data_IF_082291422690
#
_entry.id   IF_082291422690
#
_cell.length_a   1.000
_cell.length_b   1.000
_cell.length_c   1.000
_cell.angle_alpha   90.00
_cell.angle_beta   90.00
_cell.angle_gamma   90.00
#
_symmetry.space_group_name_H-M   'P 1'
#
loop_
_entity.id
_entity.type
_entity.pdbx_description
1 polymer ?
#
# COMPACT_ATOMS: atom_id res chain seq x y z
N UNK A 1 36.19 -21.53 -26.82
CA UNK A 1 34.64 -21.82 -26.91
C UNK A 1 34.27 -20.13 -25.96
N UNK A 2 34.24 -19.15 -26.65
CA UNK A 2 34.47 -17.92 -26.04
C UNK A 2 32.55 -17.57 -25.60
N UNK A 3 32.67 -17.09 -24.51
CA UNK A 3 31.05 -17.21 -23.97
C UNK A 3 30.51 -15.77 -25.07
N UNK A 4 29.43 -16.17 -25.64
CA UNK A 4 28.68 -14.78 -26.13
C UNK A 4 27.69 -14.26 -25.52
N UNK A 5 28.37 -13.36 -24.32
CA UNK A 5 27.42 -12.08 -23.84
C UNK A 5 26.99 -11.36 -25.10
N UNK A 6 25.57 -12.13 -25.72
CA UNK A 6 24.85 -11.14 -26.05
C UNK A 6 24.26 -10.04 -25.49
N UNK A 7 24.84 -8.68 -25.67
CA UNK A 7 24.48 -7.28 -25.42
C UNK A 7 23.04 -7.55 -25.79
N UNK A 8 22.07 -7.76 -24.74
CA UNK A 8 20.97 -6.29 -25.29
C UNK A 8 20.87 -5.70 -26.46
N UNK A 9 19.89 -5.57 -26.73
CA UNK A 9 19.70 -4.35 -28.22
C UNK A 9 19.26 -3.27 -27.28
N UNK A 10 20.13 -2.20 -27.54
CA UNK A 10 20.29 -0.44 -26.94
C UNK A 10 18.65 -0.17 -26.93
N UNK A 11 17.90 -0.38 -27.45
CA UNK A 11 16.51 0.15 -27.19
C UNK A 11 15.89 -0.83 -25.97
N UNK A 12 16.32 -2.13 -25.56
CA UNK A 12 15.35 -2.42 -24.43
C UNK A 12 16.25 -2.33 -23.27
N UNK A 13 17.29 -2.07 -23.47
CA UNK A 13 18.69 -0.89 -22.07
C UNK A 13 17.20 0.06 -21.99
N UNK A 14 17.07 0.72 -22.88
CA UNK A 14 16.80 2.16 -22.52
C UNK A 14 15.17 1.80 -22.03
N UNK A 15 14.30 1.13 -22.69
CA UNK A 15 13.47 0.61 -21.90
C UNK A 15 12.86 -0.10 -20.82
N UNK A 16 13.81 -1.18 -20.38
CA UNK A 16 14.25 -1.00 -18.74
C UNK A 16 14.26 -0.04 -18.34
N UNK A 17 15.74 0.74 -18.05
CA UNK A 17 16.43 1.61 -17.25
C UNK A 17 15.31 2.76 -17.52
N UNK A 18 14.61 3.12 -17.96
CA UNK A 18 13.48 4.33 -18.01
C UNK A 18 12.29 3.46 -17.20
N UNK A 19 11.93 2.28 -17.13
CA UNK A 19 11.04 2.04 -16.37
C UNK A 19 11.14 1.55 -14.81
N UNK A 20 12.27 1.33 -14.73
CA UNK A 20 13.46 1.26 -13.43
C UNK A 20 12.82 2.86 -13.10
N UNK A 21 14.01 4.09 -13.79
CA UNK A 21 13.40 5.54 -13.42
C UNK A 21 12.32 5.87 -13.08
N UNK A 22 11.29 5.37 -13.83
CA UNK A 22 9.95 5.64 -13.30
C UNK A 22 9.46 5.17 -12.30
N UNK A 23 9.70 4.20 -11.90
CA UNK A 23 9.27 3.77 -10.46
C UNK A 23 9.98 4.21 -9.50
N UNK A 24 10.94 4.42 -9.54
CA UNK A 24 11.98 4.87 -8.94
C UNK A 24 11.14 6.18 -7.87
N UNK A 25 10.95 6.95 -9.31
CA UNK A 25 10.43 8.59 -9.29
C UNK A 25 9.19 8.44 -8.76
N UNK A 26 8.39 7.71 -9.27
CA UNK A 26 7.11 7.48 -8.63
C UNK A 26 6.40 6.61 -7.11
N UNK A 27 7.53 5.17 -6.93
CA UNK A 27 7.33 4.21 -5.91
C UNK A 27 8.38 4.41 -4.72
N UNK A 28 9.55 5.06 -5.18
CA UNK A 28 10.95 5.19 -4.73
C UNK A 28 11.66 3.42 -4.81
N UNK A 29 11.00 2.85 -5.46
CA UNK A 29 11.85 1.62 -5.43
C UNK A 29 11.59 1.00 -6.89
N UNK A 30 11.72 0.33 -7.42
CA UNK A 30 11.98 -0.68 -8.80
C UNK A 30 12.20 -2.11 -8.63
N UNK A 31 12.03 -3.06 -9.16
CA UNK A 31 12.43 -4.73 -9.42
C UNK A 31 13.96 -4.09 -9.17
N UNK A 32 14.54 -4.78 -8.22
CA UNK A 32 15.69 -5.28 -7.71
C UNK A 32 16.12 -6.26 -7.48
N UNK A 33 15.65 -7.47 -7.04
CA UNK A 33 15.58 -9.08 -7.03
C UNK A 33 15.27 -10.09 -8.19
N UNK A 34 14.87 -8.98 -9.32
CA UNK A 34 14.23 -9.83 -10.58
C UNK A 34 14.66 -9.97 -11.23
N UNK A 35 14.64 -10.95 -11.82
CA UNK A 35 16.23 -11.22 -13.06
C UNK A 35 15.17 -11.46 -14.64
N UNK A 36 15.57 -10.99 -15.30
CA UNK A 36 15.36 -11.22 -16.84
C UNK A 36 16.02 -11.89 -17.38
N UNK A 37 15.21 -13.28 -17.92
CA UNK A 37 16.04 -13.77 -18.82
C UNK A 37 15.69 -13.74 -20.33
N UNK A 38 15.82 -13.66 -21.72
CA UNK A 38 15.57 -13.45 -22.86
C UNK A 38 15.64 -14.76 -23.35
N UNK A 39 14.68 -15.46 -24.22
CA UNK A 39 14.61 -16.71 -25.13
C UNK A 39 14.68 -16.47 -26.66
N UNK A 40 14.93 -16.53 -27.50
CA UNK A 40 15.07 -16.06 -28.81
C UNK A 40 13.72 -16.85 -29.27
N UNK A 41 12.94 -16.60 -30.39
CA UNK A 41 11.67 -16.75 -30.83
C UNK A 41 12.06 -18.60 -31.08
N UNK A 42 12.86 -18.21 -31.94
CA UNK A 42 13.08 -20.09 -32.64
C UNK A 42 13.79 -20.85 -31.15
N UNK A 43 13.98 -20.31 -30.52
CA UNK A 43 14.67 -21.30 -28.89
C UNK A 43 12.87 -21.64 -28.06
N UNK A 44 11.88 -21.24 -28.12
CA UNK A 44 11.05 -20.62 -27.40
C UNK A 44 10.20 -22.08 -26.94
N UNK A 45 9.93 -22.50 -28.23
CA UNK A 45 9.02 -23.53 -27.26
C UNK A 45 10.17 -25.00 -27.16
N UNK A 46 11.20 -24.93 -27.83
CA UNK A 46 11.89 -25.88 -26.88
C UNK A 46 12.44 -25.95 -25.65
N UNK A 47 12.38 -24.57 -25.03
CA UNK A 47 12.75 -24.22 -23.73
C UNK A 47 11.34 -24.28 -23.00
N UNK A 48 10.32 -24.22 -23.49
CA UNK A 48 8.90 -24.29 -22.77
C UNK A 48 8.62 -25.96 -22.47
N UNK A 49 8.62 -26.47 -23.97
CA UNK A 49 8.52 -28.18 -23.71
C UNK A 49 9.64 -28.45 -22.26
N UNK A 50 10.54 -28.67 -22.86
CA UNK A 50 11.67 -28.92 -21.56
C UNK A 50 11.39 -29.01 -20.26
N UNK A 51 10.79 -27.25 -19.80
CA UNK A 51 10.14 -27.24 -18.49
C UNK A 51 8.40 -27.08 -18.14
N UNK A 52 8.15 -27.97 -19.20
CA UNK A 52 6.39 -28.45 -19.24
C UNK A 52 5.63 -27.08 -19.20
N UNK A 53 6.10 -25.90 -19.44
CA UNK A 53 5.16 -24.24 -20.09
C UNK A 53 4.97 -24.70 -20.80
N UNK A 54 3.60 -23.44 -21.12
CA UNK A 54 3.07 -23.34 -22.35
C UNK A 54 3.73 -22.66 -23.56
N UNK A 55 4.13 -23.47 -24.41
CA UNK A 55 4.92 -22.70 -25.54
C UNK A 55 4.21 -21.65 -26.55
N UNK A 56 2.87 -21.40 -26.17
CA UNK A 56 2.12 -20.52 -26.71
C UNK A 56 1.94 -19.21 -25.51
N UNK A 57 2.66 -19.04 -24.69
CA UNK A 57 2.83 -18.10 -23.71
C UNK A 57 3.85 -17.47 -24.30
N UNK A 58 3.62 -15.84 -24.09
CA UNK A 58 4.86 -14.83 -24.55
C UNK A 58 5.89 -14.66 -23.56
N UNK A 59 5.86 -14.79 -22.31
CA UNK A 59 6.43 -14.82 -21.39
C UNK A 59 6.12 -15.91 -20.26
N UNK A 60 7.34 -15.61 -18.77
CA UNK A 60 6.55 -16.53 -17.96
C UNK A 60 7.67 -15.72 -16.41
N UNK A 61 6.66 -15.82 -15.34
CA UNK A 61 7.23 -15.31 -14.54
C UNK A 61 7.54 -16.02 -13.36
N UNK A 62 8.61 -16.92 -12.85
CA UNK A 62 8.76 -17.73 -11.77
C UNK A 62 8.94 -17.34 -10.45
N UNK A 63 8.25 -17.11 -9.66
CA UNK A 63 8.25 -16.78 -8.37
C UNK A 63 9.53 -17.13 -7.06
N UNK A 64 9.07 -18.73 -7.41
CA UNK A 64 10.57 -19.40 -6.77
C UNK A 64 11.85 -18.92 -7.04
N UNK A 65 12.48 -18.55 -8.16
CA UNK A 65 13.19 -17.90 -8.15
C UNK A 65 13.82 -16.54 -9.06
N UNK A 66 12.22 -15.78 -8.57
CA UNK A 66 11.94 -14.22 -9.16
C UNK A 66 13.04 -14.01 -10.52
N UNK A 67 12.27 -14.85 -11.77
CA UNK A 67 12.56 -14.61 -12.58
C UNK A 67 11.88 -14.73 -13.90
N UNK A 68 11.78 -13.78 -14.73
CA UNK A 68 10.89 -13.16 -15.69
C UNK A 68 11.81 -13.84 -16.86
N UNK A 69 10.78 -14.64 -17.52
CA UNK A 69 11.58 -15.09 -18.61
C UNK A 69 10.51 -14.59 -19.80
N UNK A 70 11.29 -13.68 -21.15
CA UNK A 70 10.54 -13.02 -21.74
C UNK A 70 10.47 -13.97 -22.90
N UNK A 71 9.80 -14.13 -24.26
CA UNK A 71 9.74 -14.64 -25.76
C UNK A 71 10.56 -13.04 -26.38
N UNK A 72 11.72 -13.48 -26.85
CA UNK A 72 12.44 -13.15 -27.68
C UNK A 72 12.10 -11.25 -27.20
N UNK A 73 11.95 -10.14 -28.22
CA UNK A 73 11.57 -8.66 -28.03
C UNK A 73 10.48 -8.26 -27.70
N UNK A 74 9.65 -9.00 -26.89
CA UNK A 74 8.32 -8.77 -26.44
C UNK A 74 8.11 -7.40 -25.63
N UNK A 75 7.84 -6.11 -25.88
CA UNK A 75 8.07 -5.36 -24.50
C UNK A 75 6.26 -5.51 -24.12
N UNK A 76 5.72 -5.75 -24.01
CA UNK A 76 4.00 -6.39 -23.48
C UNK A 76 4.42 -7.27 -22.30
N UNK A 77 5.47 -8.31 -22.82
CA UNK A 77 5.71 -9.61 -21.78
C UNK A 77 6.50 -9.04 -21.45
N UNK A 78 7.54 -8.03 -21.23
CA UNK A 78 8.58 -7.35 -20.40
C UNK A 78 7.87 -6.94 -19.58
N UNK A 79 7.12 -5.80 -20.10
CA UNK A 79 5.95 -5.09 -19.17
C UNK A 79 5.54 -6.33 -17.81
N UNK A 80 4.35 -6.70 -18.53
CA UNK A 80 3.60 -8.01 -18.09
C UNK A 80 4.86 -8.95 -16.58
N UNK A 81 5.16 -9.90 -16.98
CA UNK A 81 6.50 -10.64 -16.21
C UNK A 81 7.49 -9.75 -15.50
N UNK A 82 8.40 -9.08 -15.77
CA UNK A 82 9.35 -8.06 -14.82
C UNK A 82 8.65 -7.25 -14.27
N UNK A 83 8.33 -6.35 -14.47
CA UNK A 83 7.59 -4.96 -13.89
C UNK A 83 6.42 -5.30 -13.21
N UNK A 84 5.56 -6.60 -13.45
CA UNK A 84 4.32 -6.80 -13.42
C UNK A 84 4.68 -7.52 -11.76
N UNK A 85 4.75 -8.84 -12.48
CA UNK A 85 4.54 -9.75 -11.50
C UNK A 85 5.78 -9.87 -10.72
N UNK A 86 7.25 -8.92 -11.40
CA UNK A 86 8.42 -9.12 -10.45
C UNK A 86 7.91 -7.90 -9.76
N UNK A 87 7.85 -6.88 -9.67
CA UNK A 87 7.39 -5.95 -8.64
C UNK A 87 6.28 -6.39 -7.51
N UNK A 88 5.31 -6.64 -8.11
CA UNK A 88 4.29 -7.50 -6.90
C UNK A 88 5.17 -8.42 -6.22
N UNK A 89 5.88 -9.32 -6.48
CA UNK A 89 7.02 -10.47 -5.68
C UNK A 89 7.78 -9.92 -4.84
N UNK A 90 7.81 -8.63 -5.32
CA UNK A 90 9.41 -7.96 -4.12
C UNK A 90 8.66 -7.16 -3.94
N UNK A 91 7.74 -6.11 -3.85
CA UNK A 91 7.41 -5.19 -3.14
C UNK A 91 5.76 -5.56 -2.30
N UNK A 92 5.00 -6.12 -2.67
CA UNK A 92 3.38 -6.28 -2.31
C UNK A 92 3.74 -7.45 -0.94
N UNK A 93 3.02 -7.23 0.18
CA UNK A 93 3.14 -8.43 1.16
C UNK A 93 2.27 -9.91 0.70
N UNK A 94 1.69 -9.98 0.08
CA UNK A 94 0.86 -11.12 -0.44
C UNK A 94 2.20 -11.60 -1.57
N UNK A 95 2.64 -10.64 -2.25
CA UNK A 95 3.51 -11.01 -3.19
C UNK A 95 4.82 -11.52 -3.06
N UNK A 96 5.34 -11.04 -1.71
CA UNK A 96 6.15 -11.59 -0.84
C UNK A 96 5.85 -13.38 -0.07
N UNK A 97 4.94 -13.25 0.19
CA UNK A 97 4.03 -14.74 0.85
C UNK A 97 4.72 -15.76 0.05
N UNK A 98 3.88 -15.40 -1.69
CA UNK A 98 4.09 -16.41 -2.24
C UNK A 98 5.57 -16.77 -2.84
N UNK A 99 6.50 -16.13 -2.67
CA UNK A 99 8.26 -16.09 -3.06
C UNK A 99 8.38 -16.81 -1.73
N UNK A 100 7.98 -16.85 -0.66
CA UNK A 100 8.62 -17.53 0.27
C UNK A 100 8.02 -18.75 0.91
N UNK A 101 6.99 -18.99 0.52
CA UNK A 101 5.78 -20.22 0.42
C UNK A 101 6.70 -21.04 -0.78
N UNK A 102 6.53 -20.45 -2.16
CA UNK A 102 7.44 -21.10 -3.10
C UNK A 102 9.11 -21.88 -2.73
N UNK A 103 9.82 -20.61 -2.07
CA UNK A 103 11.08 -21.17 -1.18
C UNK A 103 11.13 -22.09 -0.64
N UNK A 104 10.36 -21.66 0.84
CA UNK A 104 10.30 -23.06 1.49
C UNK A 104 10.11 -24.07 0.88
N UNK A 105 8.73 -24.48 -0.15
CA UNK A 105 8.58 -25.66 -0.44
C UNK A 105 9.73 -26.57 -1.54
N UNK A 106 10.68 -25.49 -2.28
CA UNK A 106 11.83 -25.82 -3.06
C UNK A 106 12.94 -26.38 -2.14
N UNK A 107 13.01 -25.97 -0.64
CA UNK A 107 14.02 -26.56 0.26
C UNK A 107 13.25 -27.79 0.41
N UNK A 108 12.18 -28.26 1.01
CA UNK A 108 12.15 -29.01 1.78
C UNK A 108 11.79 -30.41 0.46
N UNK A 109 11.50 -30.14 -1.09
CA UNK A 109 11.70 -30.32 -2.33
C UNK A 109 13.26 -31.19 -2.32
N UNK A 110 14.01 -30.04 -1.82
CA UNK A 110 15.46 -30.55 -1.97
C UNK A 110 16.03 -31.21 -1.01
N UNK A 111 15.36 -31.19 0.21
CA UNK A 111 15.69 -32.13 1.76
C UNK A 111 15.22 -33.47 0.78
N UNK A 112 14.21 -33.86 0.95
CA UNK A 112 13.67 -34.90 0.45
C UNK A 112 14.37 -36.03 -0.92
N UNK A 113 14.53 -35.16 -1.57
CA UNK A 113 15.47 -35.54 -2.94
C UNK A 113 16.84 -35.65 -2.51
N UNK A 114 17.59 -35.56 -1.90
CA UNK A 114 19.03 -34.52 -1.63
C UNK A 114 19.56 -36.20 -1.55
N UNK A 115 19.10 -37.45 -1.72
CA UNK A 115 20.13 -38.83 -1.67
C UNK A 115 19.89 -39.33 -2.77
N UNK A 116 18.80 -39.06 -3.72
CA UNK A 116 18.73 -39.55 -4.94
C UNK A 116 18.04 -39.07 -6.03
N UNK A 117 18.02 -39.90 -7.43
CA UNK A 117 17.45 -39.36 -8.23
C UNK A 117 15.85 -39.16 -8.11
N UNK A 118 15.08 -39.13 -8.27
CA UNK A 118 13.85 -38.87 -8.66
C UNK A 118 13.60 -38.62 -9.63
N UNK A 119 11.95 -39.04 -9.87
CA UNK A 119 11.24 -38.27 -11.43
C UNK A 119 9.91 -37.76 -11.11
N UNK A 120 9.43 -37.27 -12.49
CA UNK A 120 7.91 -36.35 -11.89
C UNK A 120 6.80 -36.55 -11.43
N UNK A 121 6.97 -38.33 -11.32
CA UNK A 121 5.81 -38.68 -10.53
C UNK A 121 5.96 -38.63 -9.14
N UNK A 122 7.35 -38.86 -8.84
CA UNK A 122 7.91 -39.20 -7.23
C UNK A 122 7.76 -37.78 -6.41
N UNK A 123 8.19 -36.43 -7.57
CA UNK A 123 7.81 -35.26 -6.93
C UNK A 123 6.53 -34.74 -6.98
N UNK A 124 5.48 -34.96 -7.76
CA UNK A 124 3.92 -34.95 -7.88
C UNK A 124 3.27 -35.55 -6.64
N UNK A 125 3.54 -36.98 -6.37
CA UNK A 125 3.22 -37.65 -5.07
C UNK A 125 4.15 -37.25 -3.67
N UNK A 126 5.11 -36.21 -3.56
CA UNK A 126 5.73 -35.86 -2.43
C UNK A 126 4.58 -34.42 -2.21
N UNK A 127 4.44 -33.51 -3.29
CA UNK A 127 3.74 -32.71 -3.27
C UNK A 127 2.42 -32.52 -2.81
N UNK A 128 1.47 -33.64 -3.26
CA UNK A 128 -0.13 -34.35 -2.91
C UNK A 128 0.13 -34.26 -1.53
N UNK A 129 0.88 -34.96 -0.32
CA UNK A 129 0.78 -35.29 0.94
C UNK A 129 1.99 -33.81 1.75
N UNK A 130 2.47 -32.84 1.00
CA UNK A 130 3.23 -32.04 1.79
C UNK A 130 2.05 -30.04 2.00
N UNK A 131 2.10 -30.13 2.91
CA UNK A 131 1.09 -29.09 3.77
C UNK A 131 1.89 -27.91 3.31
N UNK A 132 3.03 -27.65 2.75
CA UNK A 132 3.54 -26.00 2.48
C UNK A 132 2.92 -25.60 0.83
N UNK A 133 3.20 -27.07 0.20
CA UNK A 133 2.31 -27.20 -0.93
C UNK A 133 0.81 -27.35 -0.81
N UNK A 134 -0.06 -27.69 -0.14
CA UNK A 134 -1.16 -27.58 0.02
C UNK A 134 -1.26 -26.07 0.66
N UNK A 135 -0.62 -25.65 1.47
CA UNK A 135 -0.85 -23.93 1.65
C UNK A 135 -0.09 -22.94 0.37
N UNK A 136 0.19 -23.06 -0.41
CA UNK A 136 0.50 -22.58 -1.42
C UNK A 136 -0.19 -22.51 -2.66
N UNK A 137 -1.05 -23.44 -3.05
CA UNK A 137 -2.43 -23.88 -3.62
C UNK A 137 -3.72 -23.14 -3.42
N UNK A 138 -3.60 -23.31 -2.18
CA UNK A 138 -4.65 -22.02 -1.60
C UNK A 138 -4.54 -21.09 -1.49
N UNK A 139 -3.71 -20.48 -1.07
CA UNK A 139 -2.91 -19.22 -0.76
C UNK A 139 -2.79 -18.86 -2.78
N UNK A 140 -2.35 -19.42 -4.00
CA UNK A 140 -2.62 -19.52 -5.12
C UNK A 140 -4.18 -18.51 -5.53
N UNK A 141 -4.58 -20.10 -5.13
CA UNK A 141 -6.21 -20.13 -5.35
C UNK A 141 -7.21 -18.62 -5.03
N UNK A 142 -6.90 -18.40 -3.82
CA UNK A 142 -7.02 -16.77 -3.04
C UNK A 142 -7.04 -15.50 -3.98
N UNK A 143 -5.22 -15.76 -4.40
CA UNK A 143 -4.82 -14.31 -4.40
C UNK A 143 -4.32 -14.16 -6.08
N UNK A 144 -4.39 -15.48 -7.20
CA UNK A 144 -4.33 -15.44 -8.75
C UNK A 144 -4.86 -14.35 -9.10
N UNK A 145 -5.94 -14.01 -9.34
CA UNK A 145 -6.60 -13.16 -9.65
C UNK A 145 -6.25 -11.83 -9.44
N UNK A 146 -5.69 -11.07 -8.67
CA UNK A 146 -5.40 -10.08 -7.87
C UNK A 146 -3.86 -9.67 -8.35
N UNK A 147 -3.07 -10.98 -8.78
CA UNK A 147 -1.76 -10.64 -8.97
C UNK A 147 -1.80 -10.67 -10.90
N UNK A 148 -2.26 -11.18 -11.30
CA UNK A 148 -2.62 -11.52 -12.93
C UNK A 148 -3.11 -10.05 -12.96
N UNK A 149 -4.42 -9.41 -12.65
CA UNK A 149 -4.48 -8.13 -12.79
C UNK A 149 -3.70 -7.07 -12.70
N UNK A 150 -3.40 -6.82 -11.80
CA UNK A 150 -1.85 -6.51 -11.23
C UNK A 150 -1.05 -5.94 -12.12
N UNK A 151 -0.38 -7.89 -13.33
CA UNK A 151 0.31 -7.53 -14.22
C UNK A 151 -0.23 -6.84 -15.41
N UNK A 152 -1.59 -7.47 -15.63
CA UNK A 152 -2.25 -6.41 -17.17
C UNK A 152 -2.22 -5.29 -16.92
N UNK A 153 -2.44 -4.89 -15.72
CA UNK A 153 -2.54 -3.25 -15.43
C UNK A 153 -1.27 -2.54 -15.26
N UNK A 154 0.00 -3.10 -14.91
CA UNK A 154 1.00 -2.82 -15.41
C UNK A 154 1.59 -2.72 -16.59
N UNK A 155 1.34 -3.91 -17.54
CA UNK A 155 1.20 -4.37 -18.70
C UNK A 155 0.65 -2.74 -19.26
N UNK A 156 -0.74 -2.31 -19.54
CA UNK A 156 -0.98 -1.30 -19.78
C UNK A 156 -0.29 0.17 -19.74
N UNK A 157 -0.66 0.48 -18.14
CA UNK A 157 0.54 1.59 -18.00
C UNK A 157 1.70 1.86 -18.77
N UNK A 158 2.69 0.55 -18.46
CA UNK A 158 3.84 0.97 -19.18
C UNK A 158 3.65 1.08 -20.61
N UNK A 159 2.58 0.51 -21.38
CA UNK A 159 2.36 0.32 -23.00
C UNK A 159 1.64 2.09 -23.20
N UNK A 160 1.13 2.64 -22.15
CA UNK A 160 0.75 4.00 -22.64
C UNK A 160 1.90 4.85 -22.40
N UNK A 161 3.02 4.80 -21.45
CA UNK A 161 4.20 5.66 -21.44
C UNK A 161 4.80 5.53 -22.49
N UNK A 162 4.87 4.23 -23.03
CA UNK A 162 5.86 4.23 -23.78
C UNK A 162 5.04 3.87 -25.39
N UNK A 163 4.35 4.37 -25.89
CA UNK A 163 3.30 4.73 -26.78
C UNK A 163 3.16 3.06 -27.81
N UNK A 164 3.18 2.24 -27.27
CA UNK A 164 2.58 1.07 -27.30
C UNK A 164 1.16 0.29 -26.64
N UNK A 165 0.29 1.52 -27.01
CA UNK A 165 -0.95 1.16 -26.51
C UNK A 165 -1.96 0.17 -27.82
N UNK A 166 -1.60 0.71 -28.70
CA UNK A 166 -2.15 -0.20 -29.76
C UNK A 166 -1.67 -1.60 -29.78
N UNK A 167 -0.96 -1.78 -29.24
CA UNK A 167 -0.29 -3.40 -29.15
C UNK A 167 -0.72 -3.55 -28.17
N UNK A 168 -1.10 -3.53 -26.76
CA UNK A 168 -2.27 -3.72 -25.65
C UNK A 168 -3.55 -4.14 -26.06
N UNK A 169 -3.95 -3.01 -26.74
CA UNK A 169 -5.20 -2.83 -27.27
C UNK A 169 -5.63 -4.14 -28.32
N UNK A 170 -4.74 -4.60 -29.45
CA UNK A 170 -4.87 -5.78 -29.77
C UNK A 170 -5.06 -7.01 -29.62
N UNK A 171 -4.70 -7.21 -27.80
CA UNK A 171 -4.50 -8.51 -27.02
C UNK A 171 -5.55 -8.29 -26.35
N UNK A 172 -6.32 -7.24 -26.00
CA UNK A 172 -7.83 -6.98 -25.12
C UNK A 172 -8.64 -7.32 -25.15
N UNK A 173 -9.16 -8.04 -26.19
CA UNK A 173 -10.80 -8.35 -26.81
C UNK A 173 -10.41 -10.50 -26.23
N UNK A 174 -9.53 -10.83 -26.15
CA UNK A 174 -9.01 -12.05 -25.79
C UNK A 174 -9.52 -12.31 -24.45
N UNK A 175 -9.63 -11.10 -23.57
CA UNK A 175 -9.82 -11.72 -22.45
C UNK A 175 -11.56 -11.55 -22.13
N UNK A 176 -11.44 -12.76 -21.07
CA UNK A 176 -12.99 -13.09 -20.90
C UNK A 176 -13.86 -11.64 -20.14
N UNK A 177 -15.01 -12.17 -20.55
CA UNK A 177 -15.72 -10.65 -20.00
C UNK A 177 -15.60 -10.18 -18.42
N UNK A 178 -15.74 -11.25 -18.03
CA UNK A 178 -14.99 -11.17 -16.09
C UNK A 178 -13.98 -10.24 -16.10
N UNK A 179 -12.92 -10.86 -16.64
CA UNK A 179 -11.71 -10.02 -16.67
C UNK A 179 -11.74 -8.82 -17.02
N UNK A 180 -11.97 -8.48 -18.16
CA UNK A 180 -12.13 -7.11 -19.22
C UNK A 180 -13.03 -6.41 -18.03
N UNK A 181 -14.21 -6.79 -17.22
CA UNK A 181 -14.82 -5.73 -16.71
C UNK A 181 -13.81 -5.19 -14.89
N UNK A 182 -12.61 -6.49 -14.83
CA UNK A 182 -11.90 -5.99 -13.35
C UNK A 182 -10.82 -5.13 -14.12
N UNK A 183 -10.27 -5.31 -15.48
CA UNK A 183 -9.43 -4.90 -15.97
C UNK A 183 -9.58 -3.21 -16.25
N UNK A 184 -11.04 -3.14 -16.66
CA UNK A 184 -11.65 -1.70 -17.12
C UNK A 184 -11.62 -0.68 -15.34
N UNK A 185 -12.36 -1.33 -14.55
CA UNK A 185 -12.41 -1.17 -13.45
C UNK A 185 -10.26 -0.63 -12.76
N UNK A 186 -9.88 -1.50 -12.83
CA UNK A 186 -8.69 -0.63 -12.25
C UNK A 186 -8.11 0.34 -13.21
N UNK A 187 -8.48 0.29 -14.39
CA UNK A 187 -7.59 1.13 -14.97
C UNK A 187 -8.33 2.81 -15.13
N UNK A 188 -9.90 3.10 -14.63
CA UNK A 188 -10.86 3.72 -14.55
C UNK A 188 -10.70 4.46 -12.78
N UNK A 189 -10.19 3.38 -11.91
CA UNK A 189 -9.82 4.11 -10.87
C UNK A 189 -8.61 4.95 -10.96
N UNK A 190 -7.39 4.13 -11.77
CA UNK A 190 -6.04 4.85 -12.05
C UNK A 190 -6.04 6.21 -12.83
N UNK A 191 -7.22 5.84 -13.67
CA UNK A 191 -7.45 7.49 -14.55
C UNK A 191 -8.21 8.81 -13.44
N UNK A 192 -8.79 8.50 -12.23
CA UNK A 192 -9.43 8.75 -11.57
C UNK A 192 -8.58 9.35 -10.43
N UNK A 193 -8.04 8.61 -9.60
CA UNK A 193 -7.04 8.47 -8.27
C UNK A 193 -5.37 8.73 -8.71
N UNK A 194 -5.21 8.54 -9.52
CA UNK A 194 -3.52 8.49 -10.15
C UNK A 194 -3.05 6.52 -9.81
N UNK A 195 -1.96 7.07 -10.52
CA UNK A 195 -1.29 5.61 -10.67
C UNK A 195 -0.52 5.18 -9.30
N UNK A 196 -0.69 6.12 -8.44
CA UNK A 196 0.49 6.14 -6.96
C UNK A 196 -0.70 5.30 -5.97
N UNK A 197 -1.64 5.82 -6.22
CA UNK A 197 -3.22 5.46 -5.57
C UNK A 197 -2.70 3.68 -6.15
N UNK A 198 -3.40 3.59 -7.09
CA UNK A 198 -3.43 2.41 -7.54
C UNK A 198 -2.78 1.21 -7.25
N UNK A 199 -1.26 1.63 -6.97
CA UNK A 199 -0.20 0.93 -6.29
C UNK A 199 -0.59 0.59 -4.90
N UNK A 200 -1.01 1.51 -4.33
CA UNK A 200 -1.54 1.20 -2.61
C UNK A 200 -3.04 0.71 -2.65
N UNK A 201 -3.94 0.59 -3.67
CA UNK A 201 -4.98 0.17 -3.54
C UNK A 201 -4.67 -1.75 -3.73
N UNK A 202 -3.76 -1.91 -4.45
CA UNK A 202 -3.04 -3.46 -4.45
C UNK A 202 -2.26 -3.78 -3.74
N UNK A 203 -1.83 -2.86 -2.18
CA UNK A 203 -1.57 -2.87 -1.54
C UNK A 203 -0.05 -3.51 -1.54
N UNK A 204 0.88 -2.24 -1.86
CA UNK A 204 2.28 -2.48 -2.09
C UNK A 204 2.77 -0.98 -0.95
N UNK A 205 3.98 -1.15 -0.69
CA UNK A 205 5.18 -0.13 -0.09
C UNK A 205 4.53 1.17 0.06
N UNK A 206 3.83 1.83 0.65
CA UNK A 206 3.59 3.22 0.81
C UNK A 206 4.89 4.15 1.00
N UNK A 207 5.79 4.89 0.84
CA UNK A 207 7.02 5.88 0.81
C UNK A 207 6.57 6.79 0.79
N UNK A 208 6.05 7.35 2.26
CA UNK A 208 5.15 8.66 2.51
C UNK A 208 6.54 9.67 2.70
N UNK A 209 6.71 10.18 1.79
CA UNK A 209 7.70 11.24 1.76
C UNK A 209 7.10 12.69 1.31
N UNK A 210 7.52 13.71 1.17
CA UNK A 210 6.79 14.84 0.94
C UNK A 210 6.24 14.85 -0.78
N UNK A 211 7.39 14.59 -1.37
CA UNK A 211 7.33 14.71 -2.63
C UNK A 211 6.41 13.92 -3.03
N UNK A 212 6.55 12.82 -3.05
CA UNK A 212 5.11 11.57 -2.64
C UNK A 212 3.68 11.75 -2.61
N UNK A 213 3.66 12.08 -1.45
CA UNK A 213 2.62 12.57 -0.88
C UNK A 213 1.76 13.82 -1.35
N UNK A 214 2.52 14.51 -1.75
CA UNK A 214 2.21 15.91 -2.40
C UNK A 214 1.77 15.80 -4.55
N UNK A 215 2.46 14.77 -4.78
CA UNK A 215 1.93 14.21 -5.69
C UNK A 215 0.16 12.92 -5.86
N UNK A 216 0.62 12.05 -4.98
CA UNK A 216 -0.65 11.69 -4.09
C UNK A 216 -1.49 12.29 -4.22
N UNK A 217 -1.78 13.53 -3.74
CA UNK A 217 -2.37 14.28 -3.01
C UNK A 217 -2.88 15.02 -4.39
N UNK A 218 -1.81 15.77 -5.65
CA UNK A 218 -2.04 16.25 -6.56
C UNK A 218 -3.24 15.40 -7.36
N UNK A 219 -2.82 14.11 -7.60
CA UNK A 219 -4.18 13.01 -8.03
C UNK A 219 -5.36 12.75 -7.38
N UNK A 220 -5.53 12.41 -6.39
CA UNK A 220 -6.77 12.69 -5.95
C UNK A 220 -7.70 13.68 -5.72
N UNK A 221 -6.95 15.10 -5.63
CA UNK A 221 -7.72 16.00 -5.51
C UNK A 221 -7.67 17.01 -6.62
N UNK A 222 -6.57 17.11 -6.92
CA UNK A 222 -6.92 17.76 -8.30
C UNK A 222 -6.89 19.39 -8.07
N UNK A 223 -7.74 20.00 -9.02
CA UNK A 223 -7.58 22.15 -8.63
C UNK A 223 -8.21 22.06 -7.26
N UNK A 224 -8.65 21.33 -6.32
CA UNK A 224 -8.97 21.27 -4.86
C UNK A 224 -7.83 22.06 -3.87
N UNK A 225 -6.86 21.52 -4.67
CA UNK A 225 -5.45 21.78 -3.57
C UNK A 225 -5.45 22.86 -3.66
N UNK A 226 -5.72 23.64 -4.68
CA UNK A 226 -5.01 24.97 -4.75
C UNK A 226 -5.96 26.08 -3.96
N UNK A 227 -7.06 25.83 -3.60
CA UNK A 227 -7.67 26.14 -2.39
C UNK A 227 -7.26 25.49 -1.15
N UNK A 228 -7.11 24.67 -1.24
CA UNK A 228 -6.66 23.90 0.58
C UNK A 228 -5.61 24.55 1.42
N UNK A 229 -6.14 25.76 2.29
CA UNK A 229 -5.26 26.49 3.47
C UNK A 229 -4.27 25.56 3.77
N UNK A 230 -4.49 24.36 4.01
CA UNK A 230 -3.19 23.65 4.94
C UNK A 230 -4.10 21.81 4.43
N UNK A 231 -2.53 21.04 3.92
CA UNK A 231 -2.86 20.01 4.28
C UNK A 231 -1.50 19.22 4.75
N UNK A 232 -1.66 18.50 6.00
CA UNK A 232 -0.50 17.50 6.57
C UNK A 232 -1.01 16.22 6.53
N UNK A 233 0.67 15.54 6.30
CA UNK A 233 0.30 13.86 6.72
C UNK A 233 0.86 13.77 7.81
N UNK A 234 -0.31 12.77 9.30
CA UNK A 234 -0.34 12.56 10.67
C UNK A 234 -0.15 10.97 10.40
N UNK A 235 -0.05 10.13 11.18
CA UNK A 235 0.17 8.93 11.36
C UNK A 235 1.50 8.24 11.56
N UNK A 236 1.73 7.15 11.55
CA UNK A 236 2.87 5.61 11.87
C UNK A 236 3.77 6.21 10.12
N UNK A 237 3.81 6.82 9.21
CA UNK A 237 4.05 6.36 7.92
C UNK A 237 5.23 5.18 7.97
N UNK A 238 4.54 4.16 8.38
CA UNK A 238 5.38 2.64 7.83
C UNK A 238 4.86 2.41 6.73
N UNK A 239 5.41 1.68 6.10
CA UNK A 239 5.36 1.42 4.57
C UNK A 239 4.56 0.63 4.23
N UNK A 240 3.73 -0.32 5.19
CA UNK A 240 2.22 -0.71 5.24
C UNK A 240 1.47 -0.51 5.84
N UNK A 241 1.34 0.67 6.43
CA UNK A 241 -0.04 1.29 6.96
C UNK A 241 -0.82 2.09 5.98
N UNK A 242 -1.63 2.62 6.46
CA UNK A 242 -2.54 3.60 5.47
C UNK A 242 -1.72 4.96 5.32
N UNK A 243 -2.14 6.29 4.69
CA UNK A 243 -1.52 7.26 4.69
C UNK A 243 -3.03 7.97 5.51
N UNK A 244 -2.27 8.49 6.04
CA UNK A 244 -3.42 9.84 7.08
C UNK A 244 -3.23 10.94 6.70
N UNK A 245 -4.19 11.53 6.22
CA UNK A 245 -4.14 12.79 5.57
C UNK A 245 -5.09 13.99 6.03
N UNK A 246 -4.36 15.23 6.71
CA UNK A 246 -5.41 16.23 7.87
C UNK A 246 -5.72 17.55 6.25
N UNK A 247 -6.57 18.01 6.67
CA UNK A 247 -7.05 18.59 5.96
C UNK A 247 -7.55 20.07 5.80
N UNK A 248 -7.54 20.85 5.70
CA UNK A 248 -8.39 22.37 6.28
C UNK A 248 -8.79 22.78 4.80
N UNK A 249 -10.29 22.74 4.50
CA UNK A 249 -10.23 22.88 3.27
C UNK A 249 -11.83 23.03 2.72
N UNK A 250 -12.66 24.07 2.21
CA UNK A 250 -13.67 24.01 1.75
C UNK A 250 -14.08 22.93 0.90
N UNK A 251 -13.25 22.36 0.03
CA UNK A 251 -13.31 21.69 -1.02
C UNK A 251 -13.10 20.12 -0.75
N UNK A 252 -11.79 19.97 -0.27
CA UNK A 252 -11.49 18.39 0.47
C UNK A 252 -12.82 17.88 1.17
N UNK A 253 -13.34 16.95 1.07
CA UNK A 253 -13.98 16.23 2.17
C UNK A 253 -13.57 14.51 2.61
N UNK A 254 -13.76 14.84 3.83
CA UNK A 254 -13.42 13.37 4.70
C UNK A 254 -13.54 12.36 3.87
N UNK A 255 -12.54 11.14 3.70
CA UNK A 255 -12.90 9.72 2.86
C UNK A 255 -12.17 9.01 3.89
N UNK A 256 -12.31 7.82 3.45
CA UNK A 256 -12.01 6.70 4.05
C UNK A 256 -11.71 5.25 3.28
N UNK A 257 -10.38 4.56 3.21
CA UNK A 257 -10.44 3.87 2.40
C UNK A 257 -9.55 2.56 2.87
N UNK A 258 -9.28 1.34 2.92
CA UNK A 258 -8.12 0.39 3.05
C UNK A 258 -6.49 1.20 3.29
N UNK A 259 -6.64 1.73 2.53
CA UNK A 259 -5.12 2.60 2.27
C UNK A 259 -5.04 4.32 2.45
N UNK A 260 -5.76 4.70 2.77
CA UNK A 260 -6.30 6.46 2.87
C UNK A 260 -6.84 6.66 3.90
N UNK A 261 -6.50 7.38 4.76
CA UNK A 261 -7.71 8.21 5.85
C UNK A 261 -7.47 9.71 5.60
N UNK A 262 -8.46 10.20 5.14
CA UNK A 262 -8.70 11.68 4.96
C UNK A 262 -9.32 11.94 5.83
N UNK A 263 -9.26 13.16 6.65
CA UNK A 263 -10.00 13.75 7.81
C UNK A 263 -9.54 15.58 7.08
N UNK A 264 -11.36 16.10 7.12
CA UNK A 264 -11.29 17.44 6.25
C UNK A 264 -11.78 17.82 6.95
N UNK A 265 -11.89 18.99 7.50
CA UNK A 265 -12.76 20.43 8.03
C UNK A 265 -12.37 21.38 7.14
N UNK A 266 -13.69 21.99 6.94
CA UNK A 266 -14.26 23.30 6.30
C UNK A 266 -12.96 23.97 7.68
N UNK A 267 -12.79 25.65 7.34
CA UNK A 267 -12.38 26.75 8.24
C UNK A 267 -12.85 26.99 9.83
N UNK A 268 -14.55 27.28 9.20
CA UNK A 268 -15.41 26.86 10.50
C UNK A 268 -15.18 25.84 11.64
N UNK A 269 -15.53 24.61 10.96
CA UNK A 269 -15.36 23.65 11.64
C UNK A 269 -14.27 23.29 12.23
N UNK A 270 -12.33 23.27 11.43
CA UNK A 270 -11.83 23.48 12.53
C UNK A 270 -11.11 24.41 13.32
N UNK A 271 -11.96 25.51 13.12
CA UNK A 271 -12.16 26.37 14.03
C UNK A 271 -12.84 26.33 15.88
N UNK A 272 -14.10 25.43 15.72
CA UNK A 272 -14.93 25.27 16.30
C UNK A 272 -14.30 23.90 17.09
N UNK A 273 -13.63 22.90 16.39
CA UNK A 273 -13.28 22.07 16.87
C UNK A 273 -11.52 21.82 18.04
N UNK A 274 -10.98 23.41 17.15
CA UNK A 274 -10.06 23.40 17.87
C UNK A 274 -10.23 24.78 19.41
N UNK A 275 -11.60 25.19 19.52
CA UNK A 275 -11.97 25.52 20.67
C UNK A 275 -12.61 24.25 21.71
N UNK A 276 -13.08 23.37 21.28
CA UNK A 276 -12.83 22.58 22.16
C UNK A 276 -11.42 21.00 22.56
N UNK A 277 -10.63 21.88 22.12
CA UNK A 277 -9.22 21.02 22.22
C UNK A 277 -9.40 19.74 21.82
N UNK A 278 -10.36 20.02 20.94
CA UNK A 278 -10.41 17.96 20.57
C UNK A 278 -8.61 17.05 19.75
N UNK A 279 -8.45 16.18 20.72
CA UNK A 279 -7.21 15.47 19.98
C UNK A 279 -7.18 15.05 18.58
N UNK A 280 -8.15 14.95 17.77
CA UNK A 280 -8.43 14.60 16.25
C UNK A 280 -7.99 15.89 15.78
N UNK A 281 -8.30 17.11 15.34
CA UNK A 281 -7.10 18.20 15.29
C UNK A 281 -6.16 18.69 15.63
N UNK A 282 -6.09 18.60 16.99
CA UNK A 282 -4.70 19.17 17.67
C UNK A 282 -3.58 18.13 17.70
N UNK A 283 -3.37 16.76 17.69
CA UNK A 283 -2.81 16.04 17.01
C UNK A 283 -2.04 16.24 15.67
N UNK A 284 -2.80 16.01 14.64
CA UNK A 284 -2.36 16.69 13.35
C UNK A 284 -1.55 17.70 13.55
N UNK A 285 -2.13 19.08 13.78
CA UNK A 285 -1.38 20.31 13.57
C UNK A 285 0.22 20.30 14.26
N UNK A 286 -0.19 19.56 15.19
CA UNK A 286 1.22 19.58 15.80
C UNK A 286 2.51 18.70 15.69
N UNK A 287 2.46 17.41 15.36
CA UNK A 287 2.76 16.17 14.84
C UNK A 287 2.65 15.90 13.18
N UNK A 288 1.73 16.55 12.47
CA UNK A 288 2.11 16.49 10.98
C UNK A 288 2.57 16.64 10.22
N UNK A 289 3.41 16.20 9.61
CA UNK A 289 4.36 16.75 8.59
C UNK A 289 3.50 17.61 7.49
N UNK A 290 3.99 18.48 7.04
CA UNK A 290 3.61 19.76 5.68
C UNK A 290 3.62 19.29 4.60
N UNK A 291 2.61 18.64 3.80
CA UNK A 291 2.52 18.88 2.62
C UNK A 291 2.40 20.00 1.51
N UNK A 292 1.43 20.53 1.90
CA UNK A 292 0.70 22.24 1.18
C UNK A 292 -0.02 22.42 1.95
N UNK A 293 0.31 24.10 1.21
CA UNK A 293 -0.68 25.10 1.92
C UNK A 293 -0.04 26.53 2.42
N UNK A 294 -0.47 27.15 3.61
CA UNK A 294 -0.08 28.02 4.09
C UNK A 294 1.07 27.58 5.45
N UNK A 295 2.46 28.08 5.75
CA UNK A 295 3.06 27.86 7.02
C UNK A 295 3.29 28.44 7.66
N UNK A 296 2.93 29.60 7.90
CA UNK A 296 2.08 31.13 8.53
C UNK A 296 0.97 30.97 9.10
N UNK A 297 -0.21 30.69 8.39
CA UNK A 297 -1.51 29.82 9.16
C UNK A 297 -1.13 28.75 9.64
N UNK A 298 -0.54 27.63 9.17
CA UNK A 298 -0.07 26.32 10.24
C UNK A 298 0.54 26.86 11.66
N UNK A 299 1.41 27.96 11.60
CA UNK A 299 1.96 28.79 12.87
C UNK A 299 0.69 29.35 13.89
N UNK A 300 0.44 29.67 12.95
CA UNK A 300 -0.59 30.97 13.49
C UNK A 300 -1.80 29.91 14.27
N UNK A 301 -2.24 28.73 13.47
CA UNK A 301 -2.83 27.65 14.79
C UNK A 301 -2.30 27.41 16.27
N UNK A 302 -1.24 26.69 15.56
CA UNK A 302 -0.28 26.04 16.74
C UNK A 302 -0.23 27.30 17.43
N UNK A 303 0.34 28.86 17.69
CA UNK A 303 -0.13 29.55 18.71
C UNK A 303 -1.34 29.76 19.61
N UNK A 304 -2.62 29.87 18.34
CA UNK A 304 -4.09 30.10 19.08
C UNK A 304 -4.65 29.01 19.94
N UNK A 305 -3.74 27.75 19.24
CA UNK A 305 -4.15 26.45 20.47
C UNK A 305 -3.01 26.60 21.63
N UNK A 306 -1.85 27.23 21.71
CA UNK A 306 -1.11 26.80 22.58
C UNK A 306 -1.59 28.29 23.98
N UNK A 307 -1.95 29.14 23.12
CA UNK A 307 -2.48 30.55 24.00
C UNK A 307 -4.04 29.94 24.31
N UNK A 308 -4.79 29.97 23.50
CA UNK A 308 -6.27 29.52 24.42
C UNK A 308 -6.43 29.05 25.34
N UNK A 309 -7.14 29.62 26.00
CA UNK A 309 -7.49 29.08 27.91
C UNK A 309 -8.39 27.52 27.82
N UNK A 310 -7.98 26.93 28.31
CA UNK A 310 -8.99 25.68 28.68
C UNK A 310 -10.07 26.33 29.23
N UNK A 311 -11.16 25.48 28.77
CA UNK A 311 -12.87 25.61 28.77
C UNK A 311 -13.47 24.90 29.88
N UNK A 312 -14.40 24.81 30.37
CA UNK A 312 -15.22 23.82 30.81
C UNK A 312 -16.59 23.37 29.48
N UNK A 313 -16.53 23.87 28.38
CA UNK A 313 -16.87 23.62 27.22
C UNK A 313 -15.73 22.18 26.84
N UNK A 314 -14.63 23.12 26.75
CA UNK A 314 -13.61 21.39 26.22
C UNK A 314 -13.27 20.35 27.20
N UNK A 315 -13.68 20.36 28.40
CA UNK A 315 -13.72 19.88 29.15
C UNK A 315 -14.81 18.34 29.03
N UNK A 316 -15.94 19.13 29.23
CA UNK A 316 -17.31 18.56 28.87
C UNK A 316 -17.40 17.61 27.69
N UNK A 317 -16.82 18.12 25.91
CA UNK A 317 -17.02 17.68 24.81
C UNK A 317 -15.74 16.30 25.46
N UNK A 318 -15.02 16.68 26.09
CA UNK A 318 -14.13 15.06 25.61
C UNK A 318 -14.70 14.18 26.60
N UNK A 319 -15.11 14.85 27.86
CA UNK A 319 -16.08 13.38 28.34
C UNK A 319 -17.29 13.33 27.88
N UNK A 320 -17.99 13.74 27.43
CA UNK A 320 -19.45 13.45 26.26
C UNK A 320 -18.74 12.56 25.40
N UNK A 321 -17.67 12.59 24.80
CA UNK A 321 -16.89 11.79 23.54
C UNK A 321 -16.19 10.39 23.95
N UNK A 322 -15.67 10.66 25.22
CA UNK A 322 -15.21 9.38 25.80
C UNK A 322 -16.38 8.50 26.60
N UNK A 323 -17.58 8.86 26.63
CA UNK A 323 -18.68 7.85 26.82
C UNK A 323 -18.99 7.64 25.93
N UNK A 324 -18.73 8.27 24.67
CA UNK A 324 -20.04 7.89 23.43
C UNK A 324 -18.99 6.79 23.05
N UNK A 325 -17.33 6.67 22.91
CA UNK A 325 -16.57 5.94 22.12
C UNK A 325 -16.64 4.97 23.13
N UNK A 326 -16.03 5.11 24.56
CA UNK A 326 -16.71 4.06 25.48
C UNK A 326 -18.02 3.06 25.42
N UNK A 327 -19.51 3.29 25.05
CA UNK A 327 -19.86 2.65 24.68
C UNK A 327 -20.06 1.90 23.89
N UNK A 328 -19.57 2.15 22.26
CA UNK A 328 -19.27 1.89 21.08
C UNK A 328 -18.16 0.37 21.53
N UNK A 329 -17.16 0.90 22.12
CA UNK A 329 -16.20 -0.53 22.19
C UNK A 329 -16.73 -1.63 22.83
N UNK A 330 -17.94 -1.35 23.55
CA UNK A 330 -19.14 -2.63 24.20
C UNK A 330 -19.66 -3.23 22.94
N UNK A 331 -19.90 -2.45 21.77
CA UNK A 331 -20.93 -3.28 20.97
C UNK A 331 -20.91 -3.64 20.23
N UNK A 332 -21.07 -5.23 20.34
CA UNK A 332 -20.55 -6.88 20.08
C UNK A 332 -20.90 -6.84 18.16
N UNK A 333 -22.19 -5.89 17.78
CA UNK A 333 -22.10 -6.03 16.55
C UNK A 333 -20.92 -5.33 14.87
N UNK A 334 -20.23 -4.56 15.83
CA UNK A 334 -19.42 -3.42 14.96
C UNK A 334 -18.37 -4.04 15.17
N UNK A 335 -17.71 -5.43 15.36
CA UNK A 335 -16.58 -5.76 15.41
C UNK A 335 -16.03 -5.40 15.81
N UNK A 336 -14.67 -6.84 16.39
CA UNK A 336 -13.25 -6.82 17.42
C UNK A 336 -12.47 -5.19 16.81
N UNK A 337 -11.85 -5.15 15.33
CA UNK A 337 -11.31 -3.92 14.95
C UNK A 337 -11.96 -2.93 15.94
N UNK A 338 -13.39 -2.37 15.36
CA UNK A 338 -13.94 -0.87 15.45
C UNK A 338 -14.26 -1.12 16.85
N UNK A 339 -14.31 -1.98 18.18
CA UNK A 339 -14.34 -2.02 19.52
C UNK A 339 -12.98 -1.16 19.76
N UNK A 340 -12.19 -1.73 19.50
CA UNK A 340 -10.58 -1.57 19.91
C UNK A 340 -10.41 -0.06 19.58
N UNK A 341 -10.57 0.37 18.20
CA UNK A 341 -10.68 1.53 17.76
C UNK A 341 -11.41 2.98 18.86
N UNK A 342 -12.57 2.00 19.46
CA UNK A 342 -13.59 2.91 19.91
C UNK A 342 -12.71 2.75 21.24
N UNK A 343 -12.57 2.19 22.01
CA UNK A 343 -11.77 1.71 23.20
C UNK A 343 -10.58 2.53 23.80
N UNK A 344 -9.38 2.59 22.15
CA UNK A 344 -8.26 3.99 21.94
C UNK A 344 -9.12 4.91 22.21
N UNK A 345 -10.08 5.38 21.37
CA UNK A 345 -10.58 6.71 21.26
C UNK A 345 -10.98 7.10 23.09
N UNK A 346 -11.59 6.40 23.40
CA UNK A 346 -12.31 6.47 24.26
C UNK A 346 -11.68 7.35 25.15
N UNK A 347 -10.04 6.06 25.66
CA UNK A 347 -8.90 6.42 26.49
C UNK A 347 -8.43 7.85 26.42
N UNK A 348 -7.86 8.16 24.82
CA UNK A 348 -7.40 9.36 24.54
C UNK A 348 -8.67 10.56 24.88
N UNK A 349 -9.85 10.78 24.74
CA UNK A 349 -10.68 11.76 25.55
C UNK A 349 -10.34 11.75 26.77
N UNK A 350 -11.02 10.79 27.29
CA UNK A 350 -10.78 10.56 28.88
C UNK A 350 -9.61 11.37 29.37
N UNK A 351 -8.24 11.01 29.07
CA UNK A 351 -6.95 11.65 29.19
C UNK A 351 -6.90 13.21 28.87
N UNK A 352 -7.24 13.19 27.48
CA UNK A 352 -7.55 14.99 27.50
C UNK A 352 -8.29 15.56 28.82
N UNK A 353 -9.69 14.97 28.80
CA UNK A 353 -10.78 15.62 29.53
C UNK A 353 -9.55 16.03 30.91
N UNK A 354 -9.16 14.48 31.73
CA UNK A 354 -8.31 14.70 32.98
C UNK A 354 -7.49 15.64 32.98
N UNK A 355 -6.55 15.75 32.01
CA UNK A 355 -5.17 16.46 31.85
C UNK A 355 -5.90 18.30 31.76
N UNK A 356 -6.96 18.32 31.18
CA UNK A 356 -7.85 19.81 31.35
C UNK A 356 -8.04 20.72 32.39
N UNK A 357 -9.06 19.56 33.41
CA UNK A 357 -9.16 19.74 34.85
C UNK A 357 -8.01 20.46 35.65
N UNK A 358 -6.56 19.61 35.37
CA UNK A 358 -5.62 19.82 35.80
C UNK A 358 -5.03 21.52 35.57
N UNK A 359 -5.36 21.69 34.47
CA UNK A 359 -4.71 22.86 33.75
C UNK A 359 -3.72 22.78 32.58
N UNK A 360 -3.28 21.58 32.25
CA UNK A 360 -2.77 21.02 31.21
C UNK A 360 -3.20 20.85 29.93
N UNK A 361 -2.68 21.00 28.70
CA UNK A 361 -3.44 20.88 27.19
C UNK A 361 -2.03 19.78 27.09
N UNK A 362 -2.79 18.69 26.77
CA UNK A 362 -1.98 17.44 25.65
C UNK A 362 -1.88 18.01 24.19
N UNK A 363 -1.03 17.90 23.50
CA UNK A 363 -0.71 18.91 21.96
C UNK A 363 -0.32 17.49 20.62
N UNK A 364 0.20 16.24 21.60
CA UNK A 364 0.75 15.63 21.13
C UNK A 364 0.32 14.29 21.77
N UNK A 365 0.36 13.23 20.65
CA UNK A 365 0.22 11.68 21.00
C UNK A 365 1.32 10.85 21.86
N UNK A 366 2.23 11.60 22.00
CA UNK A 366 3.34 11.51 22.89
C UNK A 366 3.19 11.71 23.79
N UNK A 367 3.04 12.84 24.22
CA UNK A 367 2.67 13.44 25.71
C UNK A 367 1.26 12.85 26.22
N UNK A 368 0.33 12.34 25.19
CA UNK A 368 -0.62 11.38 25.61
C UNK A 368 -0.78 10.38 26.57
N UNK A 369 0.68 9.67 25.48
CA UNK A 369 1.30 8.32 26.17
C UNK A 369 2.00 8.87 27.18
N UNK A 370 2.78 9.34 27.94
CA UNK A 370 3.58 10.02 28.84
C UNK A 370 2.69 10.11 29.87
N UNK A 371 1.50 11.40 29.49
CA UNK A 371 0.60 11.31 30.99
C UNK A 371 -0.48 10.46 31.27
N UNK A 372 -0.76 9.36 30.06
CA UNK A 372 -1.57 8.42 30.52
C UNK A 372 -0.78 7.11 31.32
N UNK A 373 1.08 7.08 30.86
CA UNK A 373 1.10 6.00 32.06
C UNK A 373 1.53 6.49 33.31
N UNK A 374 2.40 7.74 33.69
CA UNK A 374 2.43 8.20 34.78
C UNK A 374 1.14 8.17 36.15
N UNK A 375 -0.19 8.43 35.27
CA UNK A 375 -1.26 8.56 35.67
C UNK A 375 -2.16 7.31 36.22
N UNK A 376 -2.39 6.78 34.78
CA UNK A 376 -3.62 5.51 34.97
C UNK A 376 -2.92 3.91 35.45
N UNK A 377 -3.35 3.31 36.23
CA UNK A 377 -3.41 1.88 36.17
C UNK A 377 -2.88 1.21 35.24
N UNK A 378 -2.71 -0.46 35.31
CA UNK A 378 -1.12 -0.57 33.89
C UNK A 378 -2.76 -0.63 32.70
N UNK A 379 -4.27 -1.29 33.51
CA UNK A 379 -5.19 -1.90 32.63
C UNK A 379 -5.88 -0.42 32.21
N UNK A 380 -6.01 0.89 32.63
CA UNK A 380 -5.87 1.94 31.98
C UNK A 380 -4.64 2.46 31.07
N UNK A 381 -4.11 1.84 30.47
CA UNK A 381 -3.12 3.10 29.81
C UNK A 381 -3.65 2.58 28.51
N UNK A 382 -3.36 3.56 27.29
CA UNK A 382 -3.69 3.47 25.97
C UNK A 382 -2.80 2.53 25.34
N UNK A 383 -4.09 1.52 24.80
CA UNK A 383 -3.77 0.71 23.72
C UNK A 383 -2.77 0.71 22.57
N UNK A 384 -2.15 0.82 21.64
CA UNK A 384 -1.49 1.07 20.79
C UNK A 384 -2.20 -0.03 19.86
N UNK A 385 -2.45 0.47 18.99
CA UNK A 385 -3.05 -0.73 17.74
C UNK A 385 -1.48 -0.76 17.05
N UNK A 386 -0.92 -1.62 16.70
CA UNK A 386 -0.14 -2.07 15.96
C UNK A 386 -0.76 -1.52 14.78
N UNK A 387 -0.25 -0.97 13.52
CA UNK A 387 -0.59 -0.39 11.97
C UNK A 387 0.03 -1.95 11.32
N UNK A 388 -0.59 -2.26 10.15
CA UNK A 388 -0.46 -3.12 9.50
C UNK A 388 -0.67 -4.17 9.62
N UNK A 389 -0.86 -5.08 8.02
CA UNK A 389 -1.37 -6.42 8.35
C UNK A 389 -0.43 -7.67 9.23
N UNK A 390 -0.78 -7.79 9.80
CA UNK A 390 0.16 -9.36 10.87
C UNK A 390 -0.48 -10.16 9.97
#
# INVERSE_FOLDING_TARGET
MEQVHTQAPQIKRNLIDASVAFYQDLLGYAPEQTSLQQIPENQWNEFAEQRGLNPNSSGIYLPRNQAAVVRDENPLSLFHEYFGHGLYCEQNLTGRKLVELEKKLLEEEKQEFSSRRFTLEDLQRFRQGNLTFQELENFRQENLVRYELFAIWTEYLLSEKYNLKESFQRKYPYFNKKGSSEINHIIGFSKLYGELATFYEFGFARVQDEKRLLHLSKDIFKTKLNKTPLLLHFGSGKLFSDVDLFAISNEIVSMYSNWLDVRAYNLKEAEDEIKLLNSKIIFPIFEGKFILGDKDYLKTLKEKILNQEITEQAIRYNLEKFDYHKKRSFDKSIGKYLQDKNLRSSKIHLSHALAMKQGYKILTFKELIDYSHKRFSHSEKIIELKGGLQ
#
